data_IF_811993710109
#
_entry.id   IF_811993710109
#
_cell.length_a   1.000
_cell.length_b   1.000
_cell.length_c   1.000
_cell.angle_alpha   90.00
_cell.angle_beta   90.00
_cell.angle_gamma   90.00
#
_symmetry.space_group_name_H-M   'P 1'
#
loop_
_entity.id
_entity.type
_entity.pdbx_description
1 polymer ?
#
# COMPACT_ATOMS: atom_id res chain seq x y z
N UNK A 1 -10.58 -21.31 24.11
CA UNK A 1 -11.87 -20.00 24.06
C UNK A 1 -11.07 -19.94 22.15
N UNK A 2 -11.46 -19.43 21.40
CA UNK A 2 -11.76 -18.73 20.20
C UNK A 2 -10.92 -17.54 20.14
N UNK A 3 -10.30 -17.31 19.49
CA UNK A 3 -9.49 -15.74 19.73
C UNK A 3 -10.63 -14.70 19.49
N UNK A 4 -10.80 -13.47 19.13
CA UNK A 4 -11.16 -12.37 19.07
C UNK A 4 -11.24 -12.20 17.55
N UNK A 5 -10.20 -12.69 16.45
CA UNK A 5 -10.00 -12.51 15.45
C UNK A 5 -10.79 -13.72 14.81
N UNK A 6 -10.87 -14.66 15.23
CA UNK A 6 -11.50 -16.08 14.92
C UNK A 6 -12.86 -15.86 14.84
N UNK A 7 -13.63 -15.17 15.68
CA UNK A 7 -14.88 -15.18 16.16
C UNK A 7 -15.28 -13.89 15.20
N UNK A 8 -14.80 -12.96 14.80
CA UNK A 8 -14.96 -11.72 13.88
C UNK A 8 -15.13 -12.08 12.52
N UNK A 9 -13.86 -13.54 12.13
CA UNK A 9 -14.47 -14.13 10.76
C UNK A 9 -15.78 -14.68 10.05
N UNK A 10 -15.67 -15.67 11.11
CA UNK A 10 -17.08 -16.49 11.47
C UNK A 10 -18.08 -15.68 10.96
N UNK A 11 -18.51 -14.15 11.90
CA UNK A 11 -19.49 -13.61 11.90
C UNK A 11 -19.79 -12.91 10.60
N UNK A 12 -18.45 -12.72 9.77
CA UNK A 12 -18.58 -12.24 8.65
C UNK A 12 -18.79 -13.11 7.52
N UNK A 13 -18.73 -14.60 7.61
CA UNK A 13 -18.81 -15.80 6.98
C UNK A 13 -20.42 -16.03 6.68
N UNK A 14 -21.13 -15.99 8.29
CA UNK A 14 -22.40 -16.15 8.25
C UNK A 14 -23.30 -14.88 7.92
N UNK A 15 -23.04 -13.73 7.57
CA UNK A 15 -23.56 -12.36 7.09
C UNK A 15 -24.32 -12.69 5.35
N UNK A 16 -23.89 -13.57 4.90
CA UNK A 16 -24.13 -13.85 3.01
C UNK A 16 -25.50 -14.97 3.56
N UNK A 17 -25.69 -15.69 4.54
CA UNK A 17 -26.74 -16.90 4.48
C UNK A 17 -28.23 -15.88 4.01
N UNK A 18 -28.07 -15.52 2.99
CA UNK A 18 -29.42 -14.82 2.30
C UNK A 18 -30.23 -16.38 1.52
N UNK A 19 -31.35 -16.38 1.52
CA UNK A 19 -31.92 -17.18 0.98
C UNK A 19 -32.74 -16.43 0.02
N UNK A 20 -32.57 -16.97 -1.31
CA UNK A 20 -33.25 -16.27 -2.57
C UNK A 20 -34.82 -16.90 -2.69
N UNK A 21 -35.84 -16.17 -2.43
CA UNK A 21 -36.93 -16.34 -2.43
C UNK A 21 -37.58 -15.83 -3.54
N UNK A 22 -38.07 -16.50 -4.44
CA UNK A 22 -38.93 -15.88 -5.63
C UNK A 22 -40.40 -16.08 -5.54
N UNK A 23 -40.94 -14.69 -4.91
CA UNK A 23 -42.33 -14.32 -4.65
C UNK A 23 -43.12 -13.64 -5.94
N UNK A 24 -44.41 -14.13 -6.37
CA UNK A 24 -44.92 -14.08 -7.29
C UNK A 24 -46.34 -12.37 -6.82
N UNK A 25 -46.64 -11.99 -8.22
CA UNK A 25 -47.56 -10.76 -8.06
C UNK A 25 -48.79 -11.18 -6.65
N UNK A 26 -48.64 -11.50 -6.20
CA UNK A 26 -49.57 -11.55 -4.76
C UNK A 26 -49.15 -11.85 -3.53
N UNK A 27 -47.23 -12.05 -3.72
CA UNK A 27 -47.02 -12.27 -2.38
C UNK A 27 -46.26 -13.71 -1.88
N UNK A 28 -46.93 -14.46 -2.51
CA UNK A 28 -46.85 -15.90 -2.35
C UNK A 28 -45.46 -16.45 -3.06
N UNK A 29 -44.57 -17.46 -2.08
CA UNK A 29 -43.54 -18.04 -2.28
C UNK A 29 -43.99 -19.31 -3.62
N UNK A 30 -43.19 -18.87 -4.95
CA UNK A 30 -43.22 -19.90 -5.74
C UNK A 30 -41.71 -21.04 -5.99
N UNK A 31 -41.90 -22.16 -6.29
CA UNK A 31 -40.82 -22.80 -6.75
C UNK A 31 -40.08 -22.36 -8.24
N UNK A 32 -38.53 -21.99 -7.93
CA UNK A 32 -38.43 -21.56 -9.47
C UNK A 32 -38.34 -22.07 -10.27
N UNK A 33 -39.10 -21.25 -11.87
CA UNK A 33 -38.95 -21.70 -12.40
C UNK A 33 -37.86 -22.47 -13.33
N UNK A 34 -37.84 -23.38 -14.01
CA UNK A 34 -36.96 -24.02 -14.92
C UNK A 34 -36.58 -23.24 -15.14
N UNK A 35 -35.33 -23.15 -15.20
CA UNK A 35 -33.56 -22.40 -16.30
C UNK A 35 -33.63 -23.20 -17.00
N UNK A 36 -34.27 -22.79 -18.43
CA UNK A 36 -32.99 -23.39 -19.66
C UNK A 36 -31.84 -22.54 -19.72
N UNK A 37 -30.91 -23.18 -19.39
CA UNK A 37 -29.52 -23.11 -18.94
C UNK A 37 -28.80 -22.03 -20.17
N UNK A 38 -28.83 -21.07 -19.58
CA UNK A 38 -27.93 -20.10 -20.18
C UNK A 38 -26.99 -20.26 -20.31
N UNK A 39 -25.85 -21.43 -21.56
CA UNK A 39 -24.86 -21.07 -21.67
C UNK A 39 -23.54 -20.43 -20.89
N UNK A 40 -23.55 -19.94 -19.54
CA UNK A 40 -22.42 -19.35 -18.78
C UNK A 40 -21.55 -19.35 -19.79
N UNK A 41 -20.60 -18.77 -20.86
CA UNK A 41 -19.49 -18.53 -20.89
C UNK A 41 -18.59 -18.13 -19.85
N UNK A 42 -18.06 -18.93 -19.92
CA UNK A 42 -16.41 -18.84 -18.92
C UNK A 42 -16.07 -17.65 -19.00
N UNK A 43 -16.62 -16.83 -18.13
CA UNK A 43 -15.98 -15.18 -18.06
C UNK A 43 -14.94 -15.86 -16.85
N UNK A 44 -13.55 -15.95 -17.15
CA UNK A 44 -12.50 -16.13 -16.82
C UNK A 44 -12.00 -15.10 -15.62
N UNK A 45 -12.68 -14.72 -14.61
CA UNK A 45 -12.57 -13.52 -13.87
C UNK A 45 -12.65 -13.39 -12.09
N UNK A 46 -12.62 -14.41 -11.46
CA UNK A 46 -12.61 -13.87 -10.38
C UNK A 46 -11.83 -14.76 -9.45
N UNK A 47 -10.32 -14.78 -9.01
CA UNK A 47 -9.24 -15.11 -8.65
C UNK A 47 -10.01 -14.39 -6.84
N UNK A 48 -10.64 -15.78 -5.94
CA UNK A 48 -11.11 -15.58 -4.91
C UNK A 48 -9.71 -15.04 -4.05
N UNK A 49 -9.39 -13.55 -3.59
CA UNK A 49 -8.38 -13.20 -2.90
C UNK A 49 -9.02 -13.49 -1.38
N UNK A 50 -9.19 -14.67 -0.88
CA UNK A 50 -9.28 -14.84 0.18
C UNK A 50 -8.46 -15.59 1.16
N UNK A 51 -7.35 -15.35 1.41
CA UNK A 51 -6.56 -16.32 2.88
C UNK A 51 -5.58 -17.31 2.59
N UNK A 52 -5.43 -18.06 1.17
CA UNK A 52 -4.31 -18.45 0.76
C UNK A 52 -2.66 -17.96 1.65
N UNK A 53 -2.34 -18.75 2.56
CA UNK A 53 -0.80 -18.51 2.82
C UNK A 53 0.26 -17.93 1.87
N UNK A 54 0.80 -16.73 1.59
CA UNK A 54 1.60 -16.17 0.72
C UNK A 54 2.63 -17.63 0.58
N UNK A 55 1.99 -18.96 -0.32
CA UNK A 55 3.13 -19.17 -1.12
C UNK A 55 3.63 -18.38 -2.24
N UNK A 56 5.48 -18.25 -2.09
CA UNK A 56 5.93 -17.75 -2.70
C UNK A 56 5.64 -17.48 -4.07
N UNK A 57 5.21 -16.01 -4.27
CA UNK A 57 4.50 -15.39 -5.27
C UNK A 57 5.76 -15.41 -6.59
N UNK A 58 4.95 -16.12 -7.36
CA UNK A 58 5.37 -16.06 -8.92
C UNK A 58 6.84 -14.98 -8.89
N UNK A 59 8.08 -14.88 -9.63
CA UNK A 59 8.68 -13.69 -9.64
C UNK A 59 7.98 -12.63 -10.85
N UNK A 60 7.16 -11.73 -10.19
CA UNK A 60 6.89 -10.73 -10.51
C UNK A 60 8.23 -10.05 -11.42
N UNK A 61 8.27 -10.32 -12.49
CA UNK A 61 9.31 -9.68 -13.37
C UNK A 61 10.95 -9.62 -12.18
N UNK A 62 12.19 -9.33 -13.12
CA UNK A 62 12.98 -9.07 -12.35
C UNK A 62 12.96 -8.06 -11.20
N UNK A 63 12.63 -8.26 -9.79
CA UNK A 63 12.71 -7.00 -9.14
C UNK A 63 13.68 -6.15 -9.23
N UNK A 64 13.44 -5.17 -9.35
CA UNK A 64 14.57 -4.15 -9.75
C UNK A 64 15.35 -4.26 -8.71
N UNK A 65 16.67 -4.62 -8.65
CA UNK A 65 17.55 -4.12 -7.39
C UNK A 65 17.64 -2.80 -6.69
N UNK A 66 16.97 -2.94 -5.50
CA UNK A 66 17.19 -1.89 -4.96
C UNK A 66 18.71 -1.59 -4.46
N UNK A 67 18.54 -0.58 -4.83
CA UNK A 67 20.13 0.24 -4.62
C UNK A 67 20.57 0.17 -3.12
N UNK A 68 21.91 -0.59 -2.48
CA UNK A 68 21.85 0.16 -1.23
C UNK A 68 21.81 1.65 -0.65
N UNK A 69 21.09 1.93 0.55
CA UNK A 69 21.11 3.39 1.03
C UNK A 69 22.45 4.30 1.10
N UNK A 70 22.45 5.06 0.48
CA UNK A 70 23.49 5.97 0.23
C UNK A 70 23.09 7.75 0.51
N UNK A 71 24.03 8.41 1.70
CA UNK A 71 23.85 9.55 1.99
C UNK A 71 23.89 10.57 0.94
N UNK A 72 24.69 10.32 -0.30
CA UNK A 72 24.22 10.71 -1.65
C UNK A 72 22.81 11.12 -2.33
N UNK A 73 21.77 10.32 -1.92
CA UNK A 73 20.74 10.20 -2.70
C UNK A 73 19.72 10.46 -1.49
N UNK A 74 20.37 10.45 -0.54
CA UNK A 74 18.93 11.03 0.91
C UNK A 74 19.35 12.21 0.47
N UNK A 75 20.51 12.57 0.57
CA UNK A 75 20.70 14.70 0.19
C UNK A 75 20.37 14.72 -1.08
N UNK A 76 20.24 13.81 -2.59
CA UNK A 76 19.20 14.67 -3.68
C UNK A 76 17.48 14.62 -2.99
N UNK A 77 17.44 13.95 -2.34
CA UNK A 77 15.78 13.48 -1.78
C UNK A 77 15.06 15.24 -0.87
N UNK A 78 16.26 15.19 0.11
CA UNK A 78 15.91 16.23 0.93
C UNK A 78 15.88 17.29 -0.03
N UNK A 79 16.94 17.59 -1.18
CA UNK A 79 16.95 19.18 -2.18
C UNK A 79 15.43 19.02 -2.58
N UNK A 80 14.63 18.36 -2.68
CA UNK A 80 12.83 18.35 -3.58
C UNK A 80 12.29 19.04 -2.18
N UNK A 81 12.72 18.82 -1.23
CA UNK A 81 11.79 19.69 -0.32
C UNK A 81 12.39 21.06 -0.04
N UNK A 82 13.59 21.46 -0.88
CA UNK A 82 13.97 23.02 -0.48
C UNK A 82 12.77 24.17 -0.98
N UNK A 83 12.32 23.43 -2.26
CA UNK A 83 11.08 24.33 -2.56
C UNK A 83 10.14 24.19 -2.39
N UNK A 84 9.89 23.40 -1.59
CA UNK A 84 8.57 23.24 -0.61
C UNK A 84 8.42 24.01 0.89
N UNK A 85 9.59 24.19 1.08
CA UNK A 85 9.83 24.90 2.37
C UNK A 85 10.05 26.32 2.30
N UNK A 86 10.74 26.40 1.08
CA UNK A 86 11.15 28.07 0.71
C UNK A 86 9.26 28.53 0.49
N UNK A 87 8.56 28.09 -0.33
CA UNK A 87 6.87 28.50 -0.44
C UNK A 87 6.35 28.65 1.11
N UNK A 88 6.68 27.63 1.80
CA UNK A 88 6.06 27.65 3.30
C UNK A 88 7.17 28.90 3.91
N UNK A 89 7.57 28.75 3.98
CA UNK A 89 8.48 29.99 4.90
C UNK A 89 8.10 31.31 3.99
N UNK A 90 8.29 31.33 2.64
CA UNK A 90 7.62 32.78 2.01
C UNK A 90 6.32 32.91 2.35
N UNK A 91 5.19 32.27 2.55
CA UNK A 91 4.38 32.24 2.99
C UNK A 91 3.87 32.67 4.85
N UNK A 92 4.64 32.07 5.63
CA UNK A 92 4.70 32.19 6.85
C UNK A 92 5.23 33.64 7.00
N UNK A 93 6.53 34.07 6.85
CA UNK A 93 7.78 34.98 6.98
C UNK A 93 7.46 35.56 6.02
N UNK A 94 6.31 36.72 5.98
CA UNK A 94 6.25 37.57 4.35
C UNK A 94 7.26 38.64 5.03
N UNK A 95 7.46 39.43 5.69
CA UNK A 95 7.76 40.36 6.35
C UNK A 95 9.36 40.44 6.76
N UNK A 96 9.99 39.01 6.54
CA UNK A 96 11.51 38.40 7.35
C UNK A 96 12.10 38.90 5.49
N UNK A 97 13.47 39.01 5.20
CA UNK A 97 14.48 39.03 4.17
C UNK A 97 14.43 37.67 3.65
N UNK A 98 14.24 37.95 2.13
CA UNK A 98 14.56 37.11 1.37
C UNK A 98 15.58 35.56 1.54
N UNK A 99 16.66 36.12 2.41
CA UNK A 99 17.92 35.52 2.67
C UNK A 99 17.65 34.37 3.88
N UNK A 100 16.86 35.33 4.76
CA UNK A 100 16.10 34.57 6.10
C UNK A 100 14.82 33.56 5.66
N UNK A 101 14.52 33.58 4.77
CA UNK A 101 13.68 32.60 4.23
C UNK A 101 14.26 31.63 3.65
N UNK A 102 14.86 31.71 3.20
CA UNK A 102 15.88 30.86 1.76
C UNK A 102 16.67 30.27 2.86
N UNK A 103 17.59 30.97 3.98
CA UNK A 103 18.55 29.79 4.38
C UNK A 103 17.63 28.91 6.11
N UNK A 104 16.35 29.40 6.29
CA UNK A 104 15.72 28.64 6.77
C UNK A 104 15.25 27.72 6.54
N UNK A 105 15.03 27.67 5.41
CA UNK A 105 14.34 26.69 4.32
C UNK A 105 15.65 25.83 4.20
N UNK A 106 17.13 26.23 3.83
CA UNK A 106 17.59 25.34 3.83
C UNK A 106 18.03 24.61 4.91
N UNK A 107 18.00 25.24 6.63
CA UNK A 107 18.48 24.81 7.66
C UNK A 107 17.43 23.48 7.93
N UNK A 108 15.97 23.59 7.46
CA UNK A 108 15.22 22.86 7.55
C UNK A 108 15.03 21.52 7.00
N UNK A 109 15.77 22.09 5.49
CA UNK A 109 15.56 20.81 4.45
C UNK A 109 16.72 19.58 4.88
N UNK A 110 17.84 20.36 5.45
CA UNK A 110 18.54 19.61 6.06
C UNK A 110 18.43 18.87 7.21
N UNK A 111 17.48 18.89 8.06
CA UNK A 111 17.08 18.15 9.44
C UNK A 111 16.33 16.53 8.42
N UNK A 112 15.58 16.98 7.24
CA UNK A 112 15.45 15.94 6.94
C UNK A 112 16.62 15.06 6.09
N UNK A 113 17.37 15.38 5.72
CA UNK A 113 18.80 14.56 5.33
C UNK A 113 18.57 13.14 6.42
N UNK A 114 18.76 13.36 7.49
CA UNK A 114 19.24 11.97 8.66
C UNK A 114 17.72 11.17 8.46
N UNK A 115 16.13 12.04 8.52
CA UNK A 115 15.37 11.02 8.64
C UNK A 115 14.70 10.33 7.04
N UNK A 116 15.13 10.81 5.99
CA UNK A 116 15.33 10.32 4.39
C UNK A 116 16.43 9.19 4.41
N UNK A 117 17.54 9.50 5.12
CA UNK A 117 18.35 8.10 5.30
C UNK A 117 18.07 6.98 5.92
N UNK A 118 17.20 7.13 7.20
CA UNK A 118 16.26 5.75 7.83
C UNK A 118 15.43 5.60 7.15
N UNK A 119 14.34 5.88 6.07
CA UNK A 119 13.20 5.47 5.41
C UNK A 119 14.28 4.74 4.61
N UNK A 120 15.07 5.19 3.56
CA UNK A 120 15.54 4.30 2.99
C UNK A 120 16.47 2.97 3.45
N UNK A 121 16.77 3.12 4.58
CA UNK A 121 17.61 2.29 5.40
C UNK A 121 16.67 0.75 5.72
N UNK A 122 15.29 1.73 6.37
CA UNK A 122 14.02 0.56 6.44
C UNK A 122 13.34 -0.38 5.23
N UNK A 123 13.32 0.48 3.79
CA UNK A 123 13.07 -0.12 2.82
C UNK A 123 13.49 -0.85 2.12
N UNK A 124 15.21 -0.95 2.03
CA UNK A 124 16.47 -1.62 2.03
C UNK A 124 16.03 -2.93 2.43
N UNK A 125 15.98 -2.67 3.67
CA UNK A 125 15.94 -3.88 4.90
C UNK A 125 14.64 -4.84 4.58
N UNK A 126 13.56 -3.82 4.33
CA UNK A 126 12.16 -4.91 3.84
C UNK A 126 12.23 -5.58 2.13
N UNK A 127 13.37 -5.00 1.61
CA UNK A 127 13.17 -5.82 -0.21
C UNK A 127 14.05 -6.88 0.37
N UNK A 128 15.29 -6.54 1.03
CA UNK A 128 15.69 -8.07 1.46
C UNK A 128 15.41 -9.50 2.05
N UNK A 129 14.67 -8.65 3.00
CA UNK A 129 13.75 -9.52 3.28
C UNK A 129 12.55 -10.57 2.50
N UNK A 130 12.38 -9.55 1.73
CA UNK A 130 11.47 -9.95 0.38
C UNK A 130 11.91 -10.59 -0.45
N UNK A 131 13.25 -10.16 -1.06
CA UNK A 131 13.89 -10.87 -1.71
C UNK A 131 14.29 -11.88 -1.67
N UNK A 132 15.22 -11.94 -0.30
CA UNK A 132 16.00 -13.13 -0.45
C UNK A 132 17.32 -12.99 -0.50
N UNK A 133 17.41 -11.74 -0.93
CA UNK A 133 19.00 -11.43 -1.61
C UNK A 133 19.96 -11.12 0.31
N UNK A 134 21.04 -11.47 -0.17
CA UNK A 134 21.91 -11.21 1.32
C UNK A 134 22.14 -9.89 1.21
N UNK A 135 22.60 -9.26 2.19
CA UNK A 135 23.01 -7.42 1.94
C UNK A 135 24.17 -7.30 0.83
N UNK A 136 24.45 -6.20 0.34
CA UNK A 136 25.70 -6.11 -0.56
C UNK A 136 26.52 -6.00 0.43
N UNK A 137 27.54 -6.63 0.35
CA UNK A 137 29.18 -6.44 0.94
C UNK A 137 29.42 -5.28 0.76
N UNK A 138 29.75 -4.57 1.90
CA UNK A 138 30.55 -3.33 2.52
C UNK A 138 31.63 -3.24 1.58
N UNK A 139 31.98 -2.86 0.66
CA UNK A 139 33.29 -2.49 0.16
C UNK A 139 33.99 -1.45 0.74
#
# INVERSE_FOLDING_TARGET
MPSRKQRRRRAKERRHEYEYVYVDETGREIEPPPEDEPERRRWRGKSNANGAKAKSGKPTGPLRQAKPPSWNRSFRRALLFLPLFFIVFSLVNKHSAIEVRFLSSLAYSALFVPLTYVMDRTAYRTYLRRSGQDPAAKR
#
